data_IF_404137707575
#
_entry.id   IF_404137707575
#
_cell.length_a   1.000
_cell.length_b   1.000
_cell.length_c   1.000
_cell.angle_alpha   90.00
_cell.angle_beta   90.00
_cell.angle_gamma   90.00
#
_symmetry.space_group_name_H-M   'P 1'
#
loop_
_entity.id
_entity.type
_entity.pdbx_description
1 polymer ?
#
# COMPACT_ATOMS: atom_id res chain seq x y z
N UNK A 1 -21.87 34.46 0.63
CA UNK A 1 -22.15 32.95 1.66
C UNK A 1 -20.54 32.10 0.90
N UNK A 2 -19.72 32.08 2.21
CA UNK A 2 -18.03 31.84 2.28
C UNK A 2 -18.25 30.07 1.94
N UNK A 3 -18.19 29.35 0.93
CA UNK A 3 -17.77 28.19 1.24
C UNK A 3 -16.43 28.04 1.73
N UNK A 4 -16.90 27.26 2.88
CA UNK A 4 -15.88 26.73 3.83
C UNK A 4 -15.29 25.71 3.13
N UNK A 5 -13.37 25.88 2.98
CA UNK A 5 -12.88 24.92 2.50
C UNK A 5 -13.06 23.32 3.34
N UNK A 6 -13.24 22.57 2.39
CA UNK A 6 -13.13 21.14 3.20
C UNK A 6 -11.72 20.74 3.39
N UNK A 7 -11.35 20.91 4.58
CA UNK A 7 -9.68 20.07 4.84
C UNK A 7 -10.03 18.61 3.93
N UNK A 8 -8.93 18.63 3.30
CA UNK A 8 -8.81 17.66 2.70
C UNK A 8 -7.94 16.55 3.99
N UNK A 9 -9.01 15.98 5.15
CA UNK A 9 -8.44 15.18 6.28
C UNK A 9 -9.12 13.81 5.72
N UNK A 10 -8.07 13.02 4.90
CA UNK A 10 -7.83 11.67 5.31
C UNK A 10 -9.22 10.89 4.35
N UNK A 11 -8.86 11.54 3.05
CA UNK A 11 -10.16 10.35 2.39
C UNK A 11 -9.28 9.20 2.54
N UNK A 12 -9.84 8.07 3.88
CA UNK A 12 -9.32 6.72 3.66
C UNK A 12 -9.79 6.10 1.79
N UNK A 13 -8.81 6.11 1.11
CA UNK A 13 -9.06 6.08 -0.36
C UNK A 13 -9.12 4.33 -0.28
N UNK A 14 -10.14 4.16 -0.48
CA UNK A 14 -10.63 2.43 -1.00
C UNK A 14 -10.46 2.70 -2.24
N UNK A 15 -9.32 2.31 -2.83
CA UNK A 15 -8.65 1.82 -4.14
C UNK A 15 -9.58 0.98 -3.92
N UNK A 16 -10.56 0.58 -5.77
CA UNK A 16 -11.11 -0.29 -6.48
C UNK A 16 -9.70 -1.44 -6.49
N UNK A 17 -10.04 -2.34 -6.20
CA UNK A 17 -8.40 -3.65 -6.53
C UNK A 17 -8.74 -3.88 -8.27
N UNK A 18 -9.45 -3.70 -8.80
CA UNK A 18 -9.02 -3.66 -10.20
C UNK A 18 -9.03 -2.59 -11.12
N UNK A 19 -8.52 -1.76 -10.24
CA UNK A 19 -7.73 -0.22 -10.72
C UNK A 19 -6.03 -0.54 -10.33
N UNK A 20 -5.97 -1.43 -9.54
CA UNK A 20 -4.35 -1.77 -9.18
C UNK A 20 -3.57 -2.60 -10.12
N UNK A 21 -2.56 -2.00 -9.83
CA UNK A 21 -1.53 -2.33 -11.39
C UNK A 21 -0.58 -3.33 -9.94
N UNK A 22 -0.54 -4.83 -10.62
CA UNK A 22 0.34 -5.66 -9.81
C UNK A 22 1.61 -5.11 -10.12
N UNK A 23 2.39 -5.39 -8.81
CA UNK A 23 4.26 -5.36 -8.63
C UNK A 23 4.31 -6.38 -8.10
N UNK A 24 5.74 -7.20 -8.94
CA UNK A 24 6.17 -8.25 -7.79
C UNK A 24 7.31 -7.34 -7.36
N UNK A 25 8.36 -8.38 -6.76
CA UNK A 25 9.40 -7.82 -5.81
C UNK A 25 10.36 -7.47 -7.09
N UNK A 26 10.79 -7.56 -8.05
CA UNK A 26 11.55 -7.26 -9.13
C UNK A 26 11.03 -5.93 -9.74
N UNK A 27 10.28 -6.10 -9.48
CA UNK A 27 9.19 -4.20 -10.77
C UNK A 27 9.08 -3.61 -9.61
N UNK A 28 8.77 -3.93 -8.43
CA UNK A 28 8.95 -3.32 -7.26
C UNK A 28 10.15 -2.15 -6.60
N UNK A 29 11.35 -3.21 -6.47
CA UNK A 29 12.71 -2.70 -6.34
C UNK A 29 13.10 -1.25 -7.68
N UNK A 30 12.58 -1.97 -8.82
CA UNK A 30 12.86 -1.15 -10.02
C UNK A 30 12.16 0.58 -9.98
N UNK A 31 10.56 0.23 -9.51
CA UNK A 31 9.85 1.26 -8.73
C UNK A 31 10.55 2.39 -8.31
N UNK A 32 10.76 1.64 -7.13
CA UNK A 32 10.73 2.13 -5.58
C UNK A 32 12.51 3.05 -5.93
N UNK A 33 13.36 2.39 -6.90
CA UNK A 33 14.56 3.89 -7.57
C UNK A 33 14.07 4.80 -8.31
N UNK A 34 13.07 4.26 -9.42
CA UNK A 34 12.85 5.26 -10.47
C UNK A 34 11.95 6.55 -9.59
N UNK A 35 11.10 5.88 -9.13
CA UNK A 35 10.14 7.01 -8.24
C UNK A 35 9.79 6.85 -6.72
N UNK A 36 10.91 7.90 -6.48
CA UNK A 36 10.82 7.61 -4.69
C UNK A 36 10.29 8.13 -3.66
N UNK A 37 9.53 8.89 -4.55
CA UNK A 37 8.37 9.86 -3.71
C UNK A 37 7.61 8.79 -3.34
N UNK A 38 7.03 7.75 -3.39
CA UNK A 38 6.45 6.96 -3.67
C UNK A 38 5.85 6.95 -1.67
N UNK A 39 4.42 6.29 -1.47
CA UNK A 39 4.12 5.90 -0.12
C UNK A 39 3.61 4.66 0.13
N UNK A 40 4.20 3.69 0.69
CA UNK A 40 3.41 2.82 1.38
C UNK A 40 1.95 2.93 2.03
N UNK A 41 1.15 1.64 1.82
CA UNK A 41 0.19 1.58 2.62
C UNK A 41 -0.07 0.21 3.36
N UNK A 42 -0.54 0.14 4.42
CA UNK A 42 -0.51 -1.32 4.43
C UNK A 42 -2.37 -0.98 5.47
N UNK A 43 -2.85 -2.09 4.61
CA UNK A 43 -4.02 -2.61 4.03
C UNK A 43 -4.27 -3.63 5.03
N UNK A 44 -5.00 -3.63 6.35
CA UNK A 44 -5.67 -4.84 6.88
C UNK A 44 -6.71 -5.43 6.30
N UNK A 45 -6.53 -6.96 6.17
CA UNK A 45 -7.65 -7.82 5.48
C UNK A 45 -7.78 -8.76 5.87
N UNK A 46 -9.21 -9.38 6.18
CA UNK A 46 -9.72 -11.04 6.74
C UNK A 46 -9.70 -11.59 5.53
N UNK A 47 -9.27 -12.79 5.64
CA UNK A 47 -9.26 -14.31 4.69
C UNK A 47 -9.93 -15.36 5.67
N UNK A 48 -11.16 -15.45 5.67
CA UNK A 48 -11.59 -16.70 5.92
C UNK A 48 -11.20 -16.55 7.85
N UNK A 49 -11.59 -15.39 8.26
CA UNK A 49 -11.63 -14.64 9.63
C UNK A 49 -10.07 -14.35 10.31
N UNK A 50 -9.04 -14.96 9.19
CA UNK A 50 -7.63 -15.01 10.16
C UNK A 50 -7.19 -13.31 9.00
N UNK A 51 -6.86 -12.30 10.07
CA UNK A 51 -6.26 -11.31 10.07
C UNK A 51 -4.83 -11.51 8.99
N UNK A 52 -5.32 -10.57 8.30
CA UNK A 52 -4.10 -10.57 7.08
C UNK A 52 -3.17 -8.99 6.83
N UNK A 53 -2.92 -8.92 6.04
CA UNK A 53 -2.50 -7.44 5.56
C UNK A 53 -2.03 -7.77 4.10
N UNK A 54 -2.16 -6.71 3.22
CA UNK A 54 -1.80 -6.19 2.26
C UNK A 54 -0.86 -4.84 1.88
N UNK A 55 0.05 -5.18 1.12
CA UNK A 55 0.88 -4.02 0.87
C UNK A 55 0.13 -3.11 -0.37
N UNK A 56 -0.12 -2.12 0.04
CA UNK A 56 -0.07 -1.01 -1.49
C UNK A 56 0.31 0.05 -1.94
N UNK A 57 0.94 0.19 -3.03
CA UNK A 57 1.93 1.29 -3.40
C UNK A 57 1.31 2.86 -3.93
N UNK A 58 1.90 4.03 -3.35
CA UNK A 58 0.74 4.91 -4.22
C UNK A 58 1.95 5.44 -4.71
N UNK A 59 2.06 6.12 -5.98
CA UNK A 59 2.96 6.88 -6.51
C UNK A 59 2.23 8.19 -6.65
N UNK A 60 2.69 9.39 -5.57
CA UNK A 60 1.89 10.67 -5.80
C UNK A 60 2.08 11.70 -7.25
N UNK A 61 3.35 11.14 -7.67
CA UNK A 61 3.85 11.96 -9.16
C UNK A 61 3.02 11.77 -10.54
N UNK A 62 2.42 10.15 -10.13
CA UNK A 62 2.02 9.73 -11.46
C UNK A 62 0.27 9.52 -11.02
N UNK A 63 -0.03 9.55 -9.88
CA UNK A 63 -1.48 9.25 -9.45
C UNK A 63 -1.73 7.84 -9.38
N UNK A 64 -0.87 6.98 -9.20
CA UNK A 64 -0.53 5.35 -9.85
C UNK A 64 -1.25 4.63 -8.49
N UNK A 65 -1.32 3.57 -8.46
CA UNK A 65 -1.87 2.87 -7.09
C UNK A 65 -1.62 1.38 -7.84
N UNK A 66 -0.62 0.59 -6.72
CA UNK A 66 -0.38 -0.98 -7.07
C UNK A 66 -0.35 -1.65 -5.93
N UNK A 67 -1.10 -2.98 -6.18
CA UNK A 67 -0.80 -4.21 -5.64
C UNK A 67 0.48 -4.61 -5.56
N UNK A 68 1.16 -5.12 -3.98
CA UNK A 68 2.35 -6.12 -4.23
C UNK A 68 2.24 -7.36 -4.28
N UNK A 69 2.18 -8.26 -5.01
CA UNK A 69 2.11 -9.81 -5.49
C UNK A 69 3.49 -10.36 -5.48
N UNK A 70 2.84 -11.92 -5.28
CA UNK A 70 3.99 -12.72 -5.44
C UNK A 70 4.57 -12.82 -6.75
N UNK A 71 5.50 -13.57 -7.14
CA UNK A 71 6.33 -14.70 -8.36
C UNK A 71 4.94 -14.78 -8.93
N UNK A 72 3.96 -15.59 -8.39
CA UNK A 72 2.57 -16.03 -9.38
C UNK A 72 1.64 -15.06 -9.40
N UNK A 73 1.66 -13.91 -9.27
CA UNK A 73 0.55 -13.19 -9.68
C UNK A 73 -0.35 -12.76 -8.83
N UNK A 74 0.10 -13.64 -7.34
CA UNK A 74 -1.48 -13.22 -6.47
C UNK A 74 -1.04 -12.02 -5.37
N UNK A 75 -1.72 -11.69 -4.74
CA UNK A 75 -1.88 -10.31 -3.78
C UNK A 75 -1.00 -11.06 -2.58
N UNK A 76 0.04 -10.47 -2.29
CA UNK A 76 1.13 -10.79 -1.25
C UNK A 76 0.74 -10.54 -0.28
N UNK A 77 0.11 -11.27 0.82
CA UNK A 77 -0.45 -11.27 2.02
C UNK A 77 0.00 -11.61 3.22
N UNK A 78 0.90 -10.79 4.30
CA UNK A 78 1.26 -11.13 5.34
C UNK A 78 0.73 -11.16 6.91
N UNK A 79 1.37 -12.17 6.97
CA UNK A 79 0.75 -12.64 8.96
C UNK A 79 0.74 -10.96 9.54
N UNK A 80 1.69 -11.02 10.13
CA UNK A 80 2.21 -9.69 10.64
C UNK A 80 2.49 -8.44 10.03
N UNK A 81 1.96 -7.17 10.62
CA UNK A 81 2.29 -5.74 9.79
C UNK A 81 3.38 -5.85 9.90
N UNK A 82 4.25 -5.90 11.06
CA UNK A 82 6.09 -6.03 11.56
C UNK A 82 6.76 -6.52 9.68
N UNK A 83 6.41 -7.96 9.88
CA UNK A 83 6.37 -8.88 8.86
C UNK A 83 6.52 -7.47 7.43
N UNK A 84 5.60 -6.89 7.05
CA UNK A 84 5.38 -6.53 6.01
C UNK A 84 6.26 -5.34 6.22
N UNK A 85 6.20 -4.03 7.13
CA UNK A 85 7.69 -3.53 7.14
C UNK A 85 8.74 -3.65 6.78
N UNK A 86 9.17 -4.93 7.07
CA UNK A 86 10.73 -5.43 7.37
C UNK A 86 11.13 -5.70 5.69
N UNK A 87 9.96 -6.61 5.11
CA UNK A 87 10.00 -6.72 3.53
C UNK A 87 10.10 -5.03 3.02
N UNK A 88 9.26 -4.32 3.36
CA UNK A 88 9.56 -2.86 2.55
C UNK A 88 10.74 -2.32 2.55
N UNK A 89 11.23 -2.14 3.97
CA UNK A 89 12.56 -1.75 4.32
C UNK A 89 13.96 -2.57 3.68
N UNK A 90 13.43 -4.21 3.48
CA UNK A 90 14.48 -5.07 3.02
C UNK A 90 14.30 -4.62 1.03
N UNK A 91 13.31 -4.67 0.53
CA UNK A 91 13.05 -4.25 -0.53
C UNK A 91 13.29 -2.69 -1.36
N UNK A 92 13.17 -1.96 -0.56
CA UNK A 92 13.02 -0.70 -1.24
C UNK A 92 13.37 0.46 0.19
N UNK A 93 14.91 0.00 0.44
CA UNK A 93 15.86 0.99 1.27
C UNK A 93 15.37 2.75 1.13
N UNK A 94 15.76 3.09 0.09
CA UNK A 94 15.63 4.34 -0.20
C UNK A 94 14.76 5.53 -0.02
N UNK A 95 13.84 5.14 0.48
CA UNK A 95 12.41 5.72 0.41
C UNK A 95 12.31 7.40 1.48
N UNK A 96 12.44 8.33 0.84
CA UNK A 96 12.50 9.24 1.96
C UNK A 96 11.25 9.58 2.31
N UNK A 97 10.43 9.29 2.42
CA UNK A 97 9.59 9.58 2.94
C UNK A 97 8.93 9.09 4.03
N UNK A 98 9.82 7.92 4.33
CA UNK A 98 10.15 6.78 5.67
C UNK A 98 8.77 6.40 6.59
N UNK A 99 7.71 7.01 5.79
CA UNK A 99 5.95 7.12 6.31
C UNK A 99 5.26 5.96 5.97
N UNK A 100 4.84 5.02 6.63
CA UNK A 100 3.84 4.03 6.18
C UNK A 100 2.74 4.61 7.15
N UNK A 101 1.56 4.48 5.99
CA UNK A 101 0.53 4.54 6.68
C UNK A 101 0.30 3.22 6.51
N UNK A 102 -0.95 2.93 8.14
CA UNK A 102 -1.22 1.49 8.32
C UNK A 102 -2.68 2.06 8.50
N UNK A 103 -3.81 1.24 7.81
CA UNK A 103 -5.11 1.15 7.71
C UNK A 103 -5.73 -0.04 8.00
N UNK A 104 -6.27 0.07 9.20
CA UNK A 104 -6.76 -1.11 9.66
C UNK A 104 -8.09 -1.15 8.94
N UNK A 105 -8.87 -2.74 8.83
CA UNK A 105 -9.65 -2.82 8.19
C UNK A 105 -11.24 -3.12 9.25
N UNK A 106 -12.00 -3.25 8.21
CA UNK A 106 -13.76 -2.77 9.35
C UNK A 106 -13.63 -4.45 9.85
N UNK A 107 -14.05 -4.72 11.15
CA UNK A 107 -13.76 -6.56 11.98
C UNK A 107 -15.06 -7.22 11.52
N UNK A 108 -14.74 -8.75 10.86
CA UNK A 108 -15.77 -9.08 10.34
C UNK A 108 -16.92 -8.75 11.58
N UNK A 109 -17.92 -9.65 10.97
CA UNK A 109 -19.38 -9.45 11.45
C UNK A 109 -19.41 -10.68 12.35
#
# INVERSE_FOLDING_TARGET
MSGTPVSPLFLAKSYPEDMMQPLDKKELMVFAIAQPDYRVHLKERYLGNVRKWALIIESPSTGQVFSVVTALGKTRLFKNADTAIDFIKETCPNNPNKAITITYGESPS
#
